data_IF_466520811089
#
_entry.id   IF_466520811089
#
_cell.length_a   1.000
_cell.length_b   1.000
_cell.length_c   1.000
_cell.angle_alpha   90.00
_cell.angle_beta   90.00
_cell.angle_gamma   90.00
#
_symmetry.space_group_name_H-M   'P 1'
#
loop_
_entity.id
_entity.type
_entity.pdbx_description
1 polymer ?
#
# COMPACT_ATOMS: atom_id res chain seq x y z
N UNK A 1 -107.15 -25.75 9.52
CA UNK A 1 -107.34 -25.69 7.89
C UNK A 1 -106.87 -24.53 7.68
N UNK A 2 -106.26 -24.40 6.43
CA UNK A 2 -105.97 -23.60 5.04
C UNK A 2 -104.98 -22.43 5.39
N UNK A 3 -104.06 -22.90 4.51
CA UNK A 3 -103.10 -21.73 3.95
C UNK A 3 -102.42 -21.07 4.13
N UNK A 4 -101.22 -21.31 4.35
CA UNK A 4 -100.03 -20.64 4.43
C UNK A 4 -99.76 -20.46 2.59
N UNK A 5 -99.71 -19.03 2.37
CA UNK A 5 -99.44 -18.63 0.78
C UNK A 5 -97.46 -17.72 1.32
N UNK A 6 -96.93 -18.62 0.42
CA UNK A 6 -95.69 -18.53 0.63
C UNK A 6 -95.49 -17.19 0.04
N UNK A 7 -94.83 -17.06 0.55
CA UNK A 7 -93.93 -15.20 0.69
C UNK A 7 -92.28 -15.40 0.27
N UNK A 8 -92.66 -15.64 -0.97
CA UNK A 8 -90.86 -15.33 -1.30
C UNK A 8 -90.44 -13.81 -1.04
N UNK A 9 -89.56 -13.33 -0.22
CA UNK A 9 -88.66 -12.77 -0.44
C UNK A 9 -87.21 -12.76 -1.03
N UNK A 10 -87.66 -12.18 -2.21
CA UNK A 10 -86.27 -11.73 -3.29
C UNK A 10 -85.41 -10.97 -2.42
N UNK A 11 -84.43 -11.48 -1.93
CA UNK A 11 -83.23 -10.39 -1.40
C UNK A 11 -82.39 -10.02 -2.34
N UNK A 12 -82.24 -8.99 -2.95
CA UNK A 12 -81.58 -8.46 -3.91
C UNK A 12 -80.25 -8.01 -3.41
N UNK A 13 -79.21 -8.81 -3.13
CA UNK A 13 -77.96 -8.88 -2.80
C UNK A 13 -77.30 -7.62 -3.70
N UNK A 14 -76.67 -6.78 -3.14
CA UNK A 14 -76.31 -5.15 -4.10
C UNK A 14 -74.72 -5.54 -3.70
N UNK A 15 -74.24 -6.47 -4.34
CA UNK A 15 -72.54 -6.62 -4.16
C UNK A 15 -72.25 -5.22 -4.59
N UNK A 16 -71.98 -4.84 -3.05
CA UNK A 16 -71.08 -3.38 -3.72
C UNK A 16 -69.54 -3.66 -4.39
N UNK A 17 -69.37 -3.87 -5.15
CA UNK A 17 -68.07 -3.42 -6.40
C UNK A 17 -67.09 -2.31 -5.78
N UNK A 18 -66.52 -2.45 -4.37
CA UNK A 18 -65.51 -1.59 -4.39
C UNK A 18 -64.45 -1.87 -4.91
N UNK A 19 -63.97 -0.56 -5.92
CA UNK A 19 -62.98 -0.76 -6.83
C UNK A 19 -61.44 -1.21 -5.79
N UNK A 20 -60.74 -2.05 -5.99
CA UNK A 20 -59.78 -2.58 -5.59
C UNK A 20 -58.80 -1.82 -6.19
N UNK A 21 -58.46 -0.33 -5.92
CA UNK A 21 -56.97 0.10 -6.66
C UNK A 21 -56.12 -0.78 -5.85
N UNK A 22 -55.46 -1.76 -6.76
CA UNK A 22 -54.22 -2.10 -6.32
C UNK A 22 -53.50 -0.57 -6.30
N UNK A 23 -53.12 -0.79 -5.20
CA UNK A 23 -51.85 0.25 -4.73
C UNK A 23 -50.65 -0.09 -5.48
N UNK A 24 -50.02 0.11 -6.56
CA UNK A 24 -48.88 -0.16 -7.54
C UNK A 24 -47.80 -0.02 -6.28
N UNK A 25 -47.63 -0.83 -5.88
CA UNK A 25 -46.36 -0.77 -4.65
C UNK A 25 -45.20 -0.46 -5.90
N UNK A 26 -45.09 1.23 -5.87
CA UNK A 26 -43.87 1.94 -5.86
C UNK A 26 -42.60 0.99 -5.86
N UNK A 27 -42.45 -0.02 -6.35
CA UNK A 27 -40.93 0.07 -6.52
C UNK A 27 -40.17 0.56 -6.35
N UNK A 28 -39.36 1.12 -5.11
CA UNK A 28 -38.12 2.14 -5.04
C UNK A 28 -36.95 1.58 -6.30
N UNK A 29 -36.81 2.61 -7.44
CA UNK A 29 -36.21 2.57 -8.61
C UNK A 29 -34.95 1.21 -7.80
N UNK A 30 -34.31 0.09 -8.69
CA UNK A 30 -33.37 -0.68 -8.29
C UNK A 30 -32.25 0.25 -8.47
N UNK A 31 -31.09 0.52 -7.18
CA UNK A 31 -30.39 1.39 -7.71
C UNK A 31 -28.88 0.40 -8.40
N UNK A 32 -28.49 1.22 -9.69
CA UNK A 32 -27.41 0.90 -10.43
C UNK A 32 -25.85 0.32 -9.56
N UNK A 33 -25.52 -1.01 -9.44
CA UNK A 33 -24.32 -1.70 -8.82
C UNK A 33 -22.98 -0.89 -9.37
N UNK A 34 -22.19 -0.60 -8.53
CA UNK A 34 -20.88 0.07 -8.91
C UNK A 34 -19.86 -0.89 -9.51
N UNK A 35 -20.05 -2.62 -8.89
CA UNK A 35 -19.33 -3.52 -8.91
C UNK A 35 -19.25 -3.79 -10.38
N UNK A 36 -18.31 -4.42 -10.80
CA UNK A 36 -17.94 -4.96 -12.41
C UNK A 36 -17.98 -3.45 -13.33
N UNK A 37 -18.21 -2.50 -13.24
CA UNK A 37 -18.69 -1.35 -14.55
C UNK A 37 -18.31 -0.18 -13.70
N UNK A 38 -17.28 -0.03 -13.09
CA UNK A 38 -16.42 0.98 -12.72
C UNK A 38 -15.38 1.38 -13.00
N UNK A 39 -14.87 2.08 -13.52
CA UNK A 39 -13.26 2.84 -13.26
C UNK A 39 -13.20 3.60 -12.20
N UNK A 40 -11.83 3.76 -11.32
CA UNK A 40 -11.29 4.82 -10.81
C UNK A 40 -9.89 5.27 -11.23
N UNK A 41 -9.82 6.42 -11.17
CA UNK A 41 -8.42 7.38 -12.00
C UNK A 41 -8.12 8.06 -10.69
N UNK A 42 -7.33 7.59 -10.00
CA UNK A 42 -6.36 8.42 -9.22
C UNK A 42 -5.48 9.51 -9.55
N UNK A 43 -4.76 10.90 -8.90
CA UNK A 43 -4.29 11.66 -9.19
C UNK A 43 -2.82 11.24 -9.33
N UNK A 44 -2.23 10.08 -8.46
CA UNK A 44 -1.27 9.46 -8.48
C UNK A 44 -1.30 7.99 -7.74
N UNK A 45 -0.73 6.73 -8.57
CA UNK A 45 -1.07 5.59 -7.96
C UNK A 45 0.15 5.08 -6.90
N UNK A 46 1.53 6.03 -7.12
CA UNK A 46 2.36 5.78 -5.77
C UNK A 46 3.36 7.12 -5.81
N UNK A 47 2.99 7.15 -4.79
CA UNK A 47 4.55 7.61 -3.95
C UNK A 47 5.63 7.42 -3.25
N UNK A 48 6.92 8.26 -2.92
CA UNK A 48 7.34 7.45 -2.07
C UNK A 48 7.79 8.01 -0.38
N UNK A 49 8.10 7.14 0.36
CA UNK A 49 8.05 8.07 2.04
C UNK A 49 8.71 8.90 1.82
N UNK A 50 8.25 10.02 2.87
CA UNK A 50 8.75 11.64 3.07
C UNK A 50 8.47 12.01 4.62
N UNK A 51 7.85 10.97 5.17
CA UNK A 51 7.57 11.20 6.69
C UNK A 51 6.34 11.63 6.80
N UNK A 52 5.55 11.98 6.03
CA UNK A 52 4.32 12.94 5.47
C UNK A 52 3.14 12.36 5.33
N UNK A 53 1.83 12.34 5.70
CA UNK A 53 1.27 11.46 5.46
C UNK A 53 0.59 12.13 3.82
N UNK A 54 0.45 10.51 2.98
CA UNK A 54 0.04 11.07 1.55
C UNK A 54 -0.87 9.92 0.98
N UNK A 55 -1.90 10.77 0.23
CA UNK A 55 -3.30 10.38 0.02
C UNK A 55 -3.50 11.16 -1.39
N UNK A 56 -4.10 10.27 -2.60
CA UNK A 56 -4.39 10.66 -3.69
C UNK A 56 -5.42 11.71 -3.94
N UNK A 57 -5.62 12.67 -4.63
CA UNK A 57 -7.40 12.99 -5.18
C UNK A 57 -7.68 11.89 -6.29
N UNK A 58 -9.30 11.52 -5.76
CA UNK A 58 -9.96 10.79 -6.82
C UNK A 58 -9.87 11.67 -8.19
N UNK A 59 -9.40 11.68 -9.29
CA UNK A 59 -9.29 12.21 -10.98
C UNK A 59 -10.62 12.37 -11.03
N UNK A 60 -11.10 11.04 -11.20
CA UNK A 60 -12.65 10.98 -12.31
C UNK A 60 -12.83 9.61 -12.03
N UNK A 61 -14.31 8.83 -11.81
CA UNK A 61 -14.56 7.83 -11.87
C UNK A 61 -15.67 7.79 -12.46
N UNK A 62 -15.90 7.00 -13.54
CA UNK A 62 -17.03 6.58 -14.01
C UNK A 62 -17.71 4.92 -14.20
N UNK A 63 -18.63 4.82 -14.92
CA UNK A 63 -20.11 3.90 -14.81
C UNK A 63 -20.27 3.73 -15.96
N UNK A 64 -20.38 2.34 -16.76
CA UNK A 64 -20.66 1.62 -17.31
C UNK A 64 -22.12 1.07 -17.28
N UNK A 65 -23.49 2.09 -17.85
CA UNK A 65 -24.13 1.23 -17.83
C UNK A 65 -24.98 0.03 -18.56
N UNK A 66 -25.85 -0.48 -18.62
CA UNK A 66 -26.48 -1.62 -19.36
C UNK A 66 -26.27 -1.33 -20.34
N UNK A 67 -26.33 -0.58 -21.31
CA UNK A 67 -26.90 -0.13 -22.67
C UNK A 67 -24.83 0.17 -23.12
N UNK A 68 -23.63 0.36 -22.19
CA UNK A 68 -22.80 0.01 -22.53
C UNK A 68 -22.09 1.67 -22.68
N UNK A 69 -23.40 2.88 -22.19
CA UNK A 69 -22.41 3.76 -22.42
C UNK A 69 -21.66 4.77 -20.96
N UNK A 70 -20.92 5.08 -21.15
CA UNK A 70 -19.82 5.37 -19.89
C UNK A 70 -20.28 6.70 -19.75
N UNK A 71 -20.41 6.80 -18.38
CA UNK A 71 -21.08 8.04 -17.81
C UNK A 71 -19.93 8.29 -16.33
N UNK A 72 -19.96 9.98 -15.74
CA UNK A 72 -18.69 10.25 -15.43
C UNK A 72 -19.66 10.36 -13.84
N UNK A 73 -19.32 9.78 -12.84
CA UNK A 73 -19.95 10.38 -11.73
C UNK A 73 -19.80 11.62 -11.03
N UNK A 74 -20.29 11.99 -10.20
CA UNK A 74 -19.84 12.98 -9.34
C UNK A 74 -19.88 12.86 -7.64
N UNK A 75 -18.69 13.31 -7.18
CA UNK A 75 -19.23 12.96 -5.99
C UNK A 75 -20.26 14.18 -4.93
N UNK A 76 -19.80 13.12 -3.89
CA UNK A 76 -21.03 13.89 -3.20
C UNK A 76 -22.66 13.52 -3.62
N UNK A 77 -22.49 13.15 -5.25
CA UNK A 77 -24.38 13.00 -5.52
C UNK A 77 -23.97 11.66 -5.85
N UNK A 78 -23.75 10.96 -6.39
CA UNK A 78 -23.24 9.50 -6.78
C UNK A 78 -22.37 9.09 -6.37
N UNK A 79 -21.47 9.40 -5.66
CA UNK A 79 -20.62 8.70 -4.63
C UNK A 79 -20.13 8.80 -3.40
N UNK A 80 -19.30 8.54 -2.59
CA UNK A 80 -18.45 8.69 -1.77
C UNK A 80 -17.24 8.36 -1.99
N UNK A 81 -16.19 8.92 -1.22
CA UNK A 81 -14.38 8.15 -1.24
C UNK A 81 -14.42 8.54 0.35
N UNK A 82 -13.81 7.14 0.65
CA UNK A 82 -13.12 6.39 1.88
C UNK A 82 -11.52 6.27 1.91
N UNK A 83 -10.76 6.13 2.60
CA UNK A 83 -9.24 5.40 2.56
C UNK A 83 -9.52 4.43 4.04
N UNK A 84 -8.78 3.58 3.79
CA UNK A 84 -8.14 2.46 4.21
C UNK A 84 -7.95 2.62 5.36
N UNK A 85 -7.07 3.46 5.80
CA UNK A 85 -6.67 4.08 6.72
C UNK A 85 -6.32 5.55 7.30
N UNK A 86 -6.72 6.12 8.22
CA UNK A 86 -7.22 7.34 7.88
C UNK A 86 -5.35 8.20 8.19
N UNK A 87 -4.06 7.48 8.45
CA UNK A 87 -2.85 8.10 8.42
C UNK A 87 -2.43 6.94 7.42
N UNK A 88 -1.62 7.85 6.44
CA UNK A 88 -0.76 7.22 4.95
C UNK A 88 0.50 7.45 5.31
N UNK A 89 1.01 7.41 6.00
CA UNK A 89 2.61 7.78 6.49
C UNK A 89 3.31 7.01 5.79
N UNK A 90 3.29 5.59 6.58
CA UNK A 90 4.46 4.90 6.42
C UNK A 90 4.30 4.14 4.80
N UNK A 91 5.50 3.30 4.32
CA UNK A 91 4.85 2.91 3.15
C UNK A 91 4.47 1.32 3.60
N UNK A 92 4.11 1.21 2.06
CA UNK A 92 2.46 0.39 2.27
C UNK A 92 1.78 0.07 1.02
N UNK A 93 1.33 -0.72 0.36
CA UNK A 93 0.01 -0.33 -0.36
C UNK A 93 -1.59 0.10 0.39
N UNK A 94 -1.92 0.67 -0.05
CA UNK A 94 -3.54 1.59 0.68
C UNK A 94 -4.68 1.46 -0.44
N UNK A 95 -5.64 1.17 0.02
CA UNK A 95 -7.06 1.32 -0.77
C UNK A 95 -7.80 2.89 -0.85
N UNK A 96 -8.26 2.92 -1.68
CA UNK A 96 -9.61 4.17 -1.80
C UNK A 96 -11.07 3.62 -2.10
N UNK A 97 -11.76 3.64 -1.68
CA UNK A 97 -13.26 2.70 -1.73
C UNK A 97 -13.84 3.86 -2.06
N UNK A 98 -14.81 3.83 -3.43
CA UNK A 98 -16.11 4.58 -3.84
C UNK A 98 -17.02 3.77 -3.56
N UNK A 99 -18.40 4.57 -2.81
CA UNK A 99 -19.44 3.70 -2.23
C UNK A 99 -20.30 4.66 -2.35
N UNK A 100 -21.03 3.62 -3.90
CA UNK A 100 -22.33 4.70 -4.17
C UNK A 100 -23.51 5.09 -3.07
N UNK A 101 -23.84 5.97 -4.06
CA UNK A 101 -25.16 6.68 -3.01
C UNK A 101 -26.18 7.27 -4.14
N UNK A 102 -27.13 7.89 -3.68
CA UNK A 102 -28.30 8.32 -4.97
C UNK A 102 -28.78 7.47 -5.60
N UNK A 103 -28.87 7.09 -6.83
CA UNK A 103 -29.37 5.84 -7.28
C UNK A 103 -27.93 5.08 -7.83
N UNK A 104 -27.14 5.13 -7.39
CA UNK A 104 -26.02 4.30 -7.11
C UNK A 104 -25.98 3.38 -5.71
N UNK A 105 -25.00 2.05 -5.96
CA UNK A 105 -25.41 1.06 -5.00
C UNK A 105 -23.86 0.20 -5.12
N UNK A 106 -23.68 -0.26 -3.88
CA UNK A 106 -22.19 -1.20 -3.73
C UNK A 106 -21.00 -0.52 -2.96
N UNK A 107 -20.05 -0.91 -3.52
CA UNK A 107 -18.56 -0.03 -3.62
C UNK A 107 -17.61 -0.89 -4.37
N UNK A 108 -16.50 -0.43 -4.56
CA UNK A 108 -15.73 -0.80 -5.48
C UNK A 108 -14.01 0.02 -5.32
N UNK A 109 -13.08 -0.51 -5.19
CA UNK A 109 -11.45 -0.21 -4.48
C UNK A 109 -10.68 -0.31 -6.01
N UNK A 110 -9.99 1.19 -5.77
CA UNK A 110 -8.61 1.44 -6.04
C UNK A 110 -7.60 1.39 -5.52
N UNK A 111 -6.28 0.94 -5.51
CA UNK A 111 -5.24 0.59 -4.54
C UNK A 111 -3.82 1.70 -5.27
N UNK A 112 -3.23 2.33 -3.96
CA UNK A 112 -2.14 3.29 -4.41
C UNK A 112 -1.11 2.73 -3.34
N UNK A 113 0.24 2.83 -3.70
CA UNK A 113 1.35 2.47 -3.08
C UNK A 113 2.46 3.79 -2.62
N UNK A 114 2.97 3.57 -1.09
CA UNK A 114 3.95 4.20 -0.86
C UNK A 114 5.56 3.47 -1.18
N UNK A 115 5.97 3.97 -1.72
CA UNK A 115 7.00 3.43 -1.86
C UNK A 115 8.02 3.46 -0.86
N UNK A 116 9.30 2.39 -0.36
CA UNK A 116 10.20 2.94 0.56
C UNK A 116 11.38 3.66 -0.07
N UNK A 117 11.57 5.12 0.59
CA UNK A 117 12.30 5.51 0.42
C UNK A 117 14.00 5.20 0.12
N UNK A 118 14.86 5.74 -0.71
CA UNK A 118 16.22 5.12 -0.50
C UNK A 118 17.10 5.55 0.98
N UNK A 119 18.29 4.89 1.25
CA UNK A 119 18.91 5.51 2.05
C UNK A 119 20.10 6.33 1.38
N UNK A 120 19.39 7.88 1.38
CA UNK A 120 20.66 8.97 0.99
C UNK A 120 21.13 9.19 1.85
N UNK A 121 22.65 9.70 1.43
CA UNK A 121 23.57 10.00 2.27
C UNK A 121 23.66 8.97 3.61
N UNK A 122 24.19 8.01 3.28
CA UNK A 122 25.00 7.08 3.92
C UNK A 122 26.28 7.13 3.57
N UNK A 123 26.77 7.81 4.83
CA UNK A 123 28.58 7.98 4.63
C UNK A 123 29.06 6.70 4.89
N UNK A 124 30.10 6.07 4.44
CA UNK A 124 31.03 5.48 5.26
C UNK A 124 32.83 5.58 5.03
N UNK A 125 33.34 5.72 6.93
CA UNK A 125 34.27 5.78 6.94
C UNK A 125 35.07 5.41 7.51
N UNK A 126 36.25 5.12 7.42
CA UNK A 126 37.74 4.52 7.68
C UNK A 126 38.65 5.13 8.04
N UNK A 127 39.57 4.67 8.70
CA UNK A 127 41.04 5.04 8.84
C UNK A 127 41.81 4.62 8.08
N UNK A 128 41.67 3.21 7.36
CA UNK A 128 42.34 2.32 6.62
C UNK A 128 43.47 3.52 5.50
N UNK A 129 44.23 3.45 5.69
CA UNK A 129 45.65 3.34 4.14
C UNK A 129 46.51 2.26 3.45
N UNK A 130 46.53 2.46 2.37
CA UNK A 130 47.08 1.24 1.77
C UNK A 130 48.39 1.14 2.62
N UNK A 131 48.65 0.03 3.59
CA UNK A 131 49.81 -0.71 3.93
C UNK A 131 50.71 -1.63 3.54
N UNK A 132 51.69 -1.78 3.37
CA UNK A 132 52.73 -2.69 3.04
C UNK A 132 52.22 -4.03 3.57
N UNK A 133 52.26 -5.20 3.21
CA UNK A 133 52.25 -6.50 3.81
C UNK A 133 53.61 -6.93 5.01
N UNK A 134 54.58 -6.23 4.96
CA UNK A 134 55.33 -6.70 6.06
C UNK A 134 55.07 -6.08 7.22
N UNK A 135 54.24 -4.79 7.37
CA UNK A 135 53.39 -4.50 8.54
C UNK A 135 52.49 -5.34 9.09
N UNK A 136 52.17 -6.70 8.04
CA UNK A 136 51.17 -7.79 9.00
C UNK A 136 51.79 -8.95 9.50
N UNK A 137 53.26 -9.12 9.39
CA UNK A 137 54.07 -9.88 9.46
C UNK A 137 53.89 -10.73 10.97
N UNK A 138 54.24 -9.55 11.84
CA UNK A 138 54.35 -9.70 13.75
C UNK A 138 53.15 -10.01 14.03
N UNK A 139 52.20 -8.75 13.74
CA UNK A 139 50.88 -8.65 14.41
C UNK A 139 49.89 -8.47 13.31
N UNK A 140 48.15 -8.59 13.89
CA UNK A 140 47.12 -7.86 12.99
C UNK A 140 46.96 -6.80 13.42
N UNK A 141 46.60 -5.95 12.46
CA UNK A 141 46.23 -4.33 12.70
C UNK A 141 44.35 -3.97 12.30
N UNK A 142 43.90 -3.34 13.48
CA UNK A 142 42.81 -2.70 13.98
C UNK A 142 42.40 -2.00 13.15
N UNK A 143 40.82 -1.55 12.73
CA UNK A 143 40.36 -0.54 11.68
C UNK A 143 39.37 -0.36 12.03
N UNK A 144 38.61 0.93 12.24
CA UNK A 144 37.17 1.04 12.44
C UNK A 144 36.52 1.39 11.14
N UNK A 145 35.13 1.20 11.28
CA UNK A 145 34.41 1.14 9.61
C UNK A 145 33.04 1.36 10.51
N UNK A 146 33.17 3.27 10.06
CA UNK A 146 31.47 3.77 10.54
C UNK A 146 30.62 4.01 9.37
N UNK A 147 29.69 3.39 9.54
CA UNK A 147 28.19 4.07 8.51
C UNK A 147 27.35 5.12 9.36
N UNK A 148 27.41 6.19 8.69
CA UNK A 148 26.51 7.17 9.24
C UNK A 148 25.66 7.86 8.23
N UNK A 149 25.09 8.32 8.71
CA UNK A 149 23.50 8.92 7.89
C UNK A 149 22.38 7.66 7.55
N UNK A 150 22.45 7.06 8.40
CA UNK A 150 21.34 5.72 8.22
C UNK A 150 20.27 6.39 8.45
N UNK A 151 19.24 5.86 7.99
CA UNK A 151 17.91 6.35 8.27
C UNK A 151 17.03 5.35 8.64
N UNK A 152 15.85 5.14 9.66
CA UNK A 152 15.03 4.44 9.77
C UNK A 152 15.81 3.46 11.06
N UNK A 153 16.63 3.36 11.93
CA UNK A 153 17.42 2.69 12.45
C UNK A 153 17.49 0.98 12.09
N UNK A 154 18.08 1.25 11.14
CA UNK A 154 18.30 0.48 10.35
C UNK A 154 19.63 -0.08 10.86
N UNK A 155 19.38 -1.54 11.32
CA UNK A 155 20.72 -2.21 11.46
C UNK A 155 22.02 -2.48 10.25
N UNK A 156 22.81 -2.06 10.93
CA UNK A 156 24.60 -2.37 9.83
C UNK A 156 25.16 -3.09 10.22
N UNK A 157 25.53 -3.99 9.32
CA UNK A 157 26.36 -5.27 9.15
C UNK A 157 27.60 -5.36 8.22
N UNK A 158 28.84 -5.83 8.78
CA UNK A 158 29.91 -5.42 8.16
C UNK A 158 30.57 -7.32 8.08
N UNK A 159 31.02 -6.89 6.46
CA UNK A 159 31.54 -8.55 6.07
C UNK A 159 32.80 -7.91 4.98
N UNK A 160 33.74 -8.68 4.89
CA UNK A 160 35.33 -8.68 4.40
C UNK A 160 35.38 -10.41 3.36
N UNK A 161 35.67 -10.12 2.52
CA UNK A 161 36.17 -11.08 1.24
C UNK A 161 37.01 -12.00 1.74
N UNK A 162 37.78 -11.88 2.82
CA UNK A 162 38.84 -12.89 3.05
C UNK A 162 38.55 -13.02 4.39
N UNK A 163 39.03 -14.60 4.35
CA UNK A 163 38.89 -15.45 6.07
C UNK A 163 40.55 -14.31 7.38
N UNK A 164 41.22 -13.78 6.59
CA UNK A 164 41.96 -13.47 7.46
C UNK A 164 41.73 -12.19 7.88
N UNK A 165 40.46 -11.65 7.80
CA UNK A 165 39.81 -10.29 8.14
C UNK A 165 38.93 -10.89 9.58
N UNK A 166 38.76 -10.67 10.52
CA UNK A 166 38.34 -10.88 11.75
C UNK A 166 37.14 -9.02 11.74
N UNK A 167 35.70 -10.26 11.93
CA UNK A 167 35.01 -8.41 11.39
C UNK A 167 33.77 -8.69 13.01
N UNK A 168 33.70 -7.49 13.72
CA UNK A 168 33.56 -7.20 14.86
C UNK A 168 32.78 -5.94 15.08
N UNK A 169 31.05 -5.49 14.92
CA UNK A 169 30.64 -3.81 15.25
C UNK A 169 31.44 -2.72 14.43
N UNK A 170 31.73 -3.06 13.09
CA UNK A 170 32.51 -2.25 12.32
C UNK A 170 34.26 -2.11 12.89
N UNK A 171 34.22 -3.09 13.74
CA UNK A 171 35.89 -3.35 13.97
C UNK A 171 36.31 -4.53 12.71
N UNK A 172 36.60 -3.87 12.29
CA UNK A 172 37.53 -4.97 10.80
C UNK A 172 39.44 -4.88 11.40
N UNK A 173 39.63 -6.26 11.59
CA UNK A 173 41.30 -6.76 12.08
C UNK A 173 41.62 -7.39 11.12
N UNK A 174 42.95 -6.87 10.23
CA UNK A 174 43.87 -7.73 9.53
C UNK A 174 44.72 -8.80 10.19
N UNK A 175 44.02 -9.68 9.70
CA UNK A 175 45.22 -10.72 10.47
C UNK A 175 46.42 -10.36 10.72
N UNK A 176 47.77 -11.79 11.32
CA UNK A 176 48.78 -11.70 10.63
C UNK A 176 48.78 -12.65 9.82
N UNK A 177 50.11 -12.17 8.65
CA UNK A 177 50.63 -12.88 8.22
C UNK A 177 49.61 -12.75 6.87
N UNK A 178 48.44 -11.74 6.50
CA UNK A 178 48.10 -11.46 5.48
C UNK A 178 49.06 -11.04 4.28
N UNK A 179 48.43 -11.23 3.01
CA UNK A 179 49.63 -11.25 1.46
C UNK A 179 49.10 -10.22 1.44
N UNK A 180 50.25 -9.46 0.42
CA UNK A 180 49.79 -8.22 -0.82
C UNK A 180 48.73 -8.79 -1.60
N UNK A 181 47.61 -7.51 -2.13
CA UNK A 181 46.85 -7.87 -2.87
C UNK A 181 45.43 -6.86 -2.49
N UNK A 182 44.10 -7.17 -3.36
CA UNK A 182 43.17 -6.41 -3.36
C UNK A 182 41.96 -6.65 -2.03
N UNK A 183 41.68 -6.52 -1.27
CA UNK A 183 40.25 -7.18 -0.29
C UNK A 183 39.13 -6.04 -0.62
N UNK A 184 37.90 -6.34 -0.21
CA UNK A 184 36.87 -5.79 -0.17
C UNK A 184 36.56 -5.49 1.73
N UNK A 185 35.68 -4.94 1.80
CA UNK A 185 34.91 -4.80 2.95
C UNK A 185 33.50 -4.28 2.28
N UNK A 186 32.39 -4.95 3.17
CA UNK A 186 31.23 -4.47 2.55
C UNK A 186 30.10 -4.13 3.40
N UNK A 187 29.71 -3.12 3.61
CA UNK A 187 29.00 -2.63 4.80
C UNK A 187 27.56 -2.72 4.16
N UNK A 188 26.89 -3.36 4.72
CA UNK A 188 24.92 -3.73 4.55
C UNK A 188 24.41 -2.36 5.30
N UNK A 189 23.25 -1.99 5.13
CA UNK A 189 22.23 -1.00 6.21
C UNK A 189 20.86 -2.03 5.55
N UNK A 190 19.94 -2.69 6.76
CA UNK A 190 18.88 -3.11 6.23
C UNK A 190 18.42 -2.79 6.06
N UNK A 191 17.25 -3.10 4.70
CA UNK A 191 16.02 -2.53 4.92
C UNK A 191 14.80 -2.05 6.16
N UNK A 192 14.12 -1.36 6.07
CA UNK A 192 13.44 -1.19 7.29
C UNK A 192 11.87 -0.78 6.87
N UNK A 193 10.68 -0.73 7.47
CA UNK A 193 9.54 -0.12 7.12
C UNK A 193 9.64 0.78 6.29
N UNK A 194 10.12 1.55 6.17
CA UNK A 194 10.25 2.98 5.21
C UNK A 194 11.09 3.39 4.22
N UNK A 195 12.55 2.50 4.34
CA UNK A 195 13.41 2.69 3.46
C UNK A 195 13.79 1.06 2.90
N UNK A 196 14.72 1.84 1.93
CA UNK A 196 15.44 0.61 1.25
C UNK A 196 16.71 0.13 1.69
N UNK A 197 17.31 -1.31 1.45
CA UNK A 197 18.43 -1.51 1.87
C UNK A 197 19.33 -0.82 1.17
N UNK A 198 20.95 -0.73 2.06
CA UNK A 198 21.98 0.17 1.21
C UNK A 198 23.05 -0.42 1.15
N UNK A 199 23.83 -1.10 0.46
CA UNK A 199 25.38 -1.71 0.31
C UNK A 199 26.56 -0.64 -0.45
N UNK A 200 27.64 -0.91 0.58
CA UNK A 200 28.61 -0.41 -0.02
C UNK A 200 29.81 -0.97 -0.13
N UNK A 201 30.77 -0.75 -1.06
CA UNK A 201 31.77 -1.91 -0.70
C UNK A 201 32.82 -0.76 -0.96
N UNK A 202 34.05 -1.34 0.50
CA UNK A 202 35.17 -0.58 0.43
C UNK A 202 36.37 -1.45 -0.27
N UNK A 203 37.13 -0.94 -0.96
CA UNK A 203 38.50 -1.71 -0.91
C UNK A 203 39.33 -1.32 -0.34
N UNK A 204 40.32 -2.43 -0.05
CA UNK A 204 41.44 -2.63 1.17
C UNK A 204 42.35 -3.27 0.05
N UNK A 205 43.27 -1.94 -0.08
CA UNK A 205 44.51 -2.25 -0.87
C UNK A 205 46.40 -2.82 0.12
N UNK A 206 46.27 -4.17 0.74
CA UNK A 206 47.60 -4.08 1.44
C UNK A 206 48.77 -4.52 -0.20
N UNK A 207 49.60 -3.35 -0.08
CA UNK A 207 50.57 -3.14 -1.02
C UNK A 207 52.09 -4.69 -0.56
#
# INVERSE_FOLDING_TARGET
>A
MKNLKKLIAIIMVIALMIPCTAMAATESPSKASLKGNTTIVLSKKSFTFNNKSQKPSVKTVTYKNADGKTVTLKEGTDYTVSFSKKSTKNAGTYKVTIKGTGKYSGSVTSSYTIKKAKQKNVKVTNKYKATKAKTFKKKGKSYTFKATGVKGKAKVTYTASSKKFKVKNGKITLSKGIKKGTYKVTVKVAKTKNYSAYTKTVTIKVK
#
